data_IF_370247834660
#
_entry.id   IF_370247834660
#
_cell.length_a   1.000
_cell.length_b   1.000
_cell.length_c   1.000
_cell.angle_alpha   90.00
_cell.angle_beta   90.00
_cell.angle_gamma   90.00
#
_symmetry.space_group_name_H-M   'P 1'
#
loop_
_entity.id
_entity.type
_entity.pdbx_description
1 polymer ?
#
# COMPACT_ATOMS: atom_id res chain seq x y z
N UNK A 1 -24.59 -20.59 -7.64
CA UNK A 1 -23.09 -21.14 -7.31
C UNK A 1 -22.12 -20.18 -6.27
N UNK A 2 -21.96 -20.50 -4.99
CA UNK A 2 -21.24 -19.38 -4.47
C UNK A 2 -19.82 -19.55 -5.04
N UNK A 3 -19.30 -17.97 -4.88
CA UNK A 3 -18.11 -17.64 -5.23
C UNK A 3 -17.02 -18.80 -4.64
N UNK A 4 -16.85 -19.51 -3.46
CA UNK A 4 -16.53 -20.33 -2.81
C UNK A 4 -16.53 -21.91 -3.45
N UNK A 5 -17.45 -22.30 -3.67
CA UNK A 5 -17.45 -23.42 -4.70
C UNK A 5 -16.63 -23.53 -6.44
N UNK A 6 -16.95 -22.10 -7.20
CA UNK A 6 -16.20 -21.84 -8.40
C UNK A 6 -14.57 -22.10 -8.06
N UNK A 7 -14.40 -21.04 -6.69
CA UNK A 7 -12.86 -21.28 -6.67
C UNK A 7 -11.96 -22.51 -6.08
N UNK A 8 -12.59 -23.09 -5.44
CA UNK A 8 -12.33 -24.11 -5.12
C UNK A 8 -11.50 -25.38 -6.37
N UNK A 9 -10.28 -25.61 -5.66
CA UNK A 9 -9.43 -26.35 -7.13
C UNK A 9 -8.92 -25.65 -8.17
N UNK A 10 -8.96 -24.14 -8.36
CA UNK A 10 -8.96 -23.39 -9.02
C UNK A 10 -6.96 -23.13 -8.80
N UNK A 11 -6.73 -22.42 -9.89
CA UNK A 11 -4.82 -22.50 -9.88
C UNK A 11 -4.76 -21.10 -10.20
N UNK A 12 -4.18 -19.83 -8.98
CA UNK A 12 -4.68 -18.44 -9.74
C UNK A 12 -2.79 -18.26 -9.18
N UNK A 13 -2.24 -17.68 -10.03
CA UNK A 13 -0.27 -17.00 -10.47
C UNK A 13 -0.79 -15.77 -10.25
N UNK A 14 0.01 -15.33 -9.41
CA UNK A 14 -0.03 -14.02 -8.99
C UNK A 14 1.67 -14.05 -9.65
N UNK A 15 1.76 -12.47 -10.48
CA UNK A 15 3.16 -12.25 -10.95
C UNK A 15 3.52 -10.59 -10.02
N UNK A 16 4.44 -10.53 -9.74
CA UNK A 16 4.43 -9.74 -8.48
C UNK A 16 6.55 -9.64 -9.27
N UNK A 17 6.95 -8.00 -8.79
CA UNK A 17 8.20 -8.13 -9.30
C UNK A 17 8.86 -8.03 -7.68
N UNK A 18 8.70 -8.36 -6.70
CA UNK A 18 8.94 -9.26 -5.04
C UNK A 18 7.86 -9.38 -4.49
N UNK A 19 7.96 -10.14 -3.12
CA UNK A 19 7.48 -10.77 -2.12
C UNK A 19 7.85 -10.10 -1.02
N UNK A 20 6.77 -10.27 0.19
CA UNK A 20 7.18 -9.99 1.64
C UNK A 20 8.57 -10.26 2.16
N UNK A 21 9.06 -11.51 1.79
CA UNK A 21 10.26 -11.67 2.29
C UNK A 21 11.55 -10.61 1.03
N UNK A 22 11.18 -10.17 0.56
CA UNK A 22 12.44 -9.52 0.13
C UNK A 22 12.59 -8.04 0.71
N UNK A 23 13.88 -7.96 1.36
CA UNK A 23 14.36 -6.89 1.78
C UNK A 23 13.63 -5.01 1.74
N UNK A 24 13.42 -5.26 0.42
CA UNK A 24 12.68 -3.87 -0.27
C UNK A 24 10.77 -3.99 0.11
N UNK A 25 10.68 -5.33 0.85
CA UNK A 25 9.13 -5.30 0.54
C UNK A 25 8.85 -4.73 1.36
N UNK A 26 7.58 -3.95 1.00
CA UNK A 26 6.69 -3.20 1.32
C UNK A 26 4.64 -3.22 1.56
N UNK A 27 3.94 -2.36 1.51
CA UNK A 27 2.30 -2.42 1.90
C UNK A 27 1.78 -3.19 0.70
N UNK A 28 2.67 -3.04 -0.91
CA UNK A 28 1.87 -3.54 -1.91
C UNK A 28 2.19 -5.03 -1.89
N UNK A 29 3.23 -5.40 -1.21
CA UNK A 29 3.59 -6.76 -1.02
C UNK A 29 2.95 -7.67 0.01
N UNK A 30 2.50 -6.98 1.40
CA UNK A 30 1.42 -7.53 2.05
C UNK A 30 0.02 -7.64 1.59
N UNK A 31 -0.27 -6.60 1.05
CA UNK A 31 -1.43 -6.59 0.30
C UNK A 31 -1.95 -7.76 -0.63
N UNK A 32 -0.72 -8.38 -1.40
CA UNK A 32 -0.60 -9.28 -2.24
C UNK A 32 -0.85 -10.76 -1.72
N UNK A 33 -0.01 -10.80 -0.56
CA UNK A 33 -0.09 -11.95 0.29
C UNK A 33 -1.01 -12.21 1.10
N UNK A 34 -1.96 -11.15 1.87
CA UNK A 34 -3.15 -11.14 2.03
C UNK A 34 -4.06 -11.68 1.41
N UNK A 35 -4.36 -11.39 0.18
CA UNK A 35 -4.94 -11.29 -1.25
C UNK A 35 -4.77 -13.12 -1.37
N UNK A 36 -3.71 -13.64 -1.48
CA UNK A 36 -3.46 -14.90 -1.70
C UNK A 36 -3.71 -15.72 -0.54
N UNK A 37 -3.67 -15.14 0.58
CA UNK A 37 -4.03 -16.17 1.80
C UNK A 37 -5.41 -16.56 1.77
N UNK A 38 -6.54 -15.50 1.29
CA UNK A 38 -7.36 -15.51 1.15
C UNK A 38 -8.58 -15.98 -0.16
N UNK A 39 -7.53 -16.61 -0.94
CA UNK A 39 -7.78 -17.35 -2.00
C UNK A 39 -7.68 -18.92 -1.37
N UNK A 40 -6.25 -18.75 -0.71
CA UNK A 40 -5.78 -20.52 -0.29
C UNK A 40 -7.21 -20.75 0.75
N UNK A 41 -7.23 -19.85 1.47
CA UNK A 41 -8.49 -20.83 2.51
C UNK A 41 -9.83 -20.63 1.95
N UNK A 42 -10.78 -20.32 0.93
CA UNK A 42 -11.17 -20.72 -0.34
C UNK A 42 -10.77 -21.58 -1.28
N UNK A 43 -9.89 -22.82 -1.21
CA UNK A 43 -9.27 -24.02 -1.39
C UNK A 43 -8.80 -23.49 -2.97
N UNK A 44 -8.50 -22.53 -3.13
CA UNK A 44 -7.25 -22.11 -4.32
C UNK A 44 -6.03 -22.89 -4.30
N UNK A 45 -5.41 -23.43 -5.38
CA UNK A 45 -4.36 -23.38 -5.51
C UNK A 45 -3.29 -22.11 -5.64
N UNK A 46 -2.77 -21.42 -4.81
CA UNK A 46 -1.73 -20.13 -5.51
C UNK A 46 -0.30 -20.20 -5.59
N UNK A 47 0.14 -19.64 -6.61
CA UNK A 47 1.54 -19.35 -6.50
C UNK A 47 1.87 -17.63 -6.48
N UNK A 48 2.76 -17.48 -6.01
CA UNK A 48 3.26 -16.33 -5.79
C UNK A 48 5.01 -16.29 -7.02
N UNK A 49 5.11 -15.39 -7.70
CA UNK A 49 6.04 -15.25 -8.65
C UNK A 49 6.91 -14.37 -8.03
N UNK A 50 8.13 -14.09 -8.29
CA UNK A 50 9.09 -12.73 -7.73
C UNK A 50 10.59 -13.05 -8.45
N UNK A 51 10.76 -11.84 -8.46
CA UNK A 51 12.41 -11.93 -8.45
C UNK A 51 12.79 -12.28 -7.21
N UNK A 52 14.42 -13.11 -7.95
CA UNK A 52 14.79 -13.70 -6.69
C UNK A 52 15.47 -12.70 -5.97
N UNK A 53 16.17 -12.96 -4.73
CA UNK A 53 17.29 -12.38 -3.97
C UNK A 53 17.77 -12.97 -3.05
N UNK A 54 18.83 -12.50 -2.44
CA UNK A 54 19.93 -12.79 -1.45
C UNK A 54 19.46 -13.63 -0.25
N UNK A 55 19.75 -14.81 -0.05
CA UNK A 55 19.25 -15.51 1.35
C UNK A 55 17.93 -16.40 0.87
N UNK A 56 17.15 -15.74 -0.32
CA UNK A 56 15.65 -17.19 -0.09
C UNK A 56 15.94 -17.88 -0.56
N UNK A 57 15.17 -18.93 -0.21
CA UNK A 57 14.89 -19.97 -1.43
C UNK A 57 14.39 -19.55 -2.78
N UNK A 58 15.08 -20.13 -3.90
CA UNK A 58 13.93 -20.17 -5.26
C UNK A 58 12.50 -20.58 -5.53
N UNK A 59 12.11 -21.59 -4.79
CA UNK A 59 11.09 -21.74 -4.43
C UNK A 59 10.93 -22.88 -2.79
N UNK A 60 9.89 -22.14 -2.69
CA UNK A 60 9.23 -22.80 -0.92
C UNK A 60 7.63 -22.36 -0.99
N UNK A 61 7.28 -23.25 0.18
CA UNK A 61 5.73 -23.20 0.28
C UNK A 61 5.41 -22.74 1.61
N UNK A 62 4.99 -21.80 2.06
CA UNK A 62 4.56 -21.58 3.29
C UNK A 62 2.89 -20.98 3.36
N UNK A 63 2.37 -21.47 4.65
CA UNK A 63 0.78 -20.91 4.40
C UNK A 63 0.12 -21.12 3.70
N UNK A 64 0.50 -22.08 2.53
CA UNK A 64 -0.10 -22.70 1.20
C UNK A 64 0.04 -22.50 0.24
N UNK A 65 0.27 -21.00 0.20
CA UNK A 65 1.38 -20.60 -1.09
C UNK A 65 2.32 -20.81 -1.07
N UNK A 66 2.59 -21.17 -3.00
CA UNK A 66 3.97 -21.58 -3.03
C UNK A 66 4.81 -20.23 -4.31
N UNK A 67 5.38 -20.13 -3.25
CA UNK A 67 6.62 -19.21 -3.32
C UNK A 67 7.41 -19.52 -4.87
N UNK A 68 7.66 -18.82 -5.50
CA UNK A 68 8.58 -19.27 -6.85
C UNK A 68 9.24 -18.13 -7.39
N UNK A 69 10.76 -17.87 -7.07
CA UNK A 69 11.65 -16.81 -7.21
C UNK A 69 12.29 -17.01 -8.21
N UNK A 70 13.13 -15.97 -9.69
CA UNK A 70 13.54 -16.07 -10.70
C UNK A 70 13.76 -14.78 -11.27
N UNK A 71 15.13 -14.40 -11.45
CA UNK A 71 16.00 -13.39 -12.40
C UNK A 71 15.96 -12.59 -11.10
N UNK A 72 16.68 -11.13 -11.60
CA UNK A 72 16.65 -10.11 -11.02
C UNK A 72 15.40 -9.01 -10.92
N UNK A 73 15.26 -8.09 -10.64
CA UNK A 73 14.96 -6.83 -10.31
C UNK A 73 14.24 -6.25 -11.65
N UNK A 74 15.33 -6.39 -12.89
CA UNK A 74 14.98 -5.76 -14.10
C UNK A 74 14.72 -6.85 -14.93
N UNK A 75 14.75 -8.40 -14.63
CA UNK A 75 14.61 -9.70 -15.29
C UNK A 75 13.54 -10.35 -15.13
N UNK A 76 13.04 -10.45 -14.24
CA UNK A 76 11.67 -11.09 -13.64
C UNK A 76 10.63 -10.75 -14.71
N UNK A 77 10.46 -9.37 -15.30
CA UNK A 77 9.03 -9.62 -16.10
C UNK A 77 9.17 -10.75 -17.17
N UNK A 78 10.61 -10.82 -17.73
CA UNK A 78 10.99 -11.70 -18.82
C UNK A 78 11.08 -13.13 -18.49
N UNK A 79 11.76 -13.35 -17.41
CA UNK A 79 11.12 -14.50 -16.62
C UNK A 79 9.83 -15.68 -16.31
N UNK A 80 8.86 -13.88 -16.01
CA UNK A 80 7.59 -14.70 -15.86
C UNK A 80 6.69 -15.04 -16.79
N UNK A 81 6.68 -14.37 -17.72
CA UNK A 81 6.80 -14.35 -19.13
C UNK A 81 7.00 -15.71 -19.36
N UNK A 82 8.19 -15.72 -19.72
CA UNK A 82 8.62 -17.33 -20.09
C UNK A 82 8.06 -18.20 -19.50
N UNK A 83 8.13 -18.16 -18.06
CA UNK A 83 7.57 -18.96 -17.27
C UNK A 83 5.93 -19.31 -17.54
N UNK A 84 5.63 -18.76 -17.83
CA UNK A 84 4.04 -18.75 -18.53
C UNK A 84 3.50 -19.85 -19.86
N UNK A 85 4.79 -18.94 -20.48
CA UNK A 85 4.83 -19.66 -22.09
C UNK A 85 5.44 -21.05 -21.91
N UNK A 86 5.93 -21.17 -21.21
CA UNK A 86 6.68 -22.88 -20.51
C UNK A 86 6.02 -24.05 -19.56
N UNK A 87 5.26 -23.07 -19.41
CA UNK A 87 4.03 -23.75 -18.52
C UNK A 87 4.40 -24.43 -17.48
N UNK A 88 5.31 -23.84 -17.03
CA UNK A 88 6.20 -23.66 -15.36
C UNK A 88 5.58 -24.02 -14.14
N UNK A 89 4.21 -23.13 -14.14
CA UNK A 89 3.72 -23.44 -12.90
C UNK A 89 2.34 -24.42 -13.09
N UNK A 90 2.30 -25.41 -14.47
CA UNK A 90 1.58 -26.38 -14.81
C UNK A 90 0.29 -25.63 -15.36
N UNK A 91 -0.95 -26.25 -14.56
CA UNK A 91 -2.78 -25.54 -15.43
C UNK A 91 -2.63 -24.89 -14.36
N UNK A 92 -2.63 -23.45 -14.77
CA UNK A 92 -2.90 -22.26 -14.72
C UNK A 92 -4.56 -21.63 -15.17
N UNK A 93 -5.82 -21.42 -14.38
CA UNK A 93 -6.72 -20.82 -14.93
C UNK A 93 -6.71 -19.49 -14.48
N UNK A 94 -6.22 -18.56 -13.61
CA UNK A 94 -6.35 -17.21 -13.91
C UNK A 94 -4.98 -16.60 -13.50
N UNK A 95 -4.41 -15.55 -13.94
CA UNK A 95 -3.13 -14.64 -13.65
C UNK A 95 -3.26 -13.50 -13.18
N UNK A 96 -2.67 -12.82 -11.87
CA UNK A 96 -3.08 -11.74 -11.60
C UNK A 96 -1.49 -11.23 -11.63
N UNK A 97 -1.46 -9.71 -12.60
CA UNK A 97 -0.24 -9.09 -12.68
C UNK A 97 -0.41 -7.90 -12.42
N UNK A 98 0.38 -7.70 -11.11
CA UNK A 98 0.85 -6.61 -10.40
C UNK A 98 1.41 -5.86 -11.12
N UNK A 99 0.76 -4.60 -11.48
CA UNK A 99 1.52 -3.83 -12.07
C UNK A 99 1.90 -2.62 -11.07
N UNK A 100 2.88 -2.62 -10.52
CA UNK A 100 3.90 -1.82 -10.32
C UNK A 100 4.91 -1.12 -10.27
N UNK A 101 4.41 0.06 -11.25
CA UNK A 101 4.61 0.61 -12.45
C UNK A 101 5.26 -0.03 -13.65
N UNK A 102 5.79 -1.08 -13.91
CA UNK A 102 5.87 -2.35 -15.05
C UNK A 102 5.33 -3.07 -15.01
N UNK A 103 4.28 -3.32 -15.94
CA UNK A 103 3.78 -4.84 -15.77
C UNK A 103 4.43 -6.04 -16.59
N UNK A 104 4.24 -7.20 -15.99
CA UNK A 104 4.49 -8.10 -16.97
C UNK A 104 3.95 -8.60 -18.26
N UNK A 105 3.14 -7.87 -18.56
CA UNK A 105 2.33 -7.92 -20.32
C UNK A 105 2.07 -9.18 -20.50
N UNK A 106 1.15 -10.36 -19.25
CA UNK A 106 1.03 -11.46 -19.13
C UNK A 106 -0.09 -11.35 -20.34
N UNK A 107 -1.11 -10.84 -20.55
CA UNK A 107 -2.29 -10.85 -21.47
C UNK A 107 -1.50 -11.35 -22.87
N UNK A 108 -0.38 -10.51 -23.34
CA UNK A 108 0.27 -10.69 -24.44
C UNK A 108 0.68 -12.66 -25.07
N UNK A 109 0.84 -13.43 -23.47
CA UNK A 109 1.18 -14.59 -23.84
C UNK A 109 0.24 -15.87 -23.13
N UNK A 110 -0.81 -15.68 -22.12
CA UNK A 110 -1.50 -15.99 -21.90
C UNK A 110 -3.15 -15.89 -22.81
N UNK A 111 -4.41 -16.97 -22.94
CA UNK A 111 -5.34 -16.60 -23.12
C UNK A 111 -6.15 -17.09 -21.72
N UNK A 112 -5.89 -17.15 -20.79
CA UNK A 112 -6.30 -17.48 -19.47
C UNK A 112 -7.00 -15.58 -19.01
N UNK A 113 -8.18 -15.84 -18.40
CA UNK A 113 -8.14 -14.44 -17.40
C UNK A 113 -6.78 -14.05 -17.02
N UNK A 114 -6.78 -12.75 -17.08
CA UNK A 114 -6.05 -11.69 -16.42
C UNK A 114 -6.73 -10.48 -15.51
N UNK A 115 -6.22 -11.01 -13.91
CA UNK A 115 -6.75 -9.40 -13.55
C UNK A 115 -5.36 -8.96 -13.46
N UNK A 116 -5.17 -7.48 -13.51
CA UNK A 116 -4.32 -6.41 -13.03
C UNK A 116 -4.67 -6.04 -11.91
N UNK A 117 -3.38 -5.88 -10.99
CA UNK A 117 -3.60 -5.51 -9.42
C UNK A 117 -2.87 -3.79 -9.54
N UNK A 118 -3.55 -2.91 -9.17
CA UNK A 118 -2.70 -1.66 -9.21
C UNK A 118 -2.78 -1.16 -7.52
N UNK A 119 -1.73 -0.47 -7.14
CA UNK A 119 -1.64 -0.27 -6.32
C UNK A 119 -1.69 1.48 -6.20
N UNK A 120 -1.07 2.26 -7.41
CA UNK A 120 -0.81 3.43 -7.78
C UNK A 120 -0.41 3.25 -8.66
N UNK A 121 -0.55 4.23 -9.54
CA UNK A 121 -0.25 5.20 -10.73
C UNK A 121 1.21 5.65 -10.34
N UNK A 122 2.50 5.80 -11.52
CA UNK A 122 3.52 6.19 -11.04
C UNK A 122 4.11 7.42 -11.31
N UNK A 123 2.81 8.20 -11.90
CA UNK A 123 3.79 9.40 -13.18
C UNK A 123 4.10 10.33 -11.71
N UNK A 124 4.04 10.35 -11.02
CA UNK A 124 4.80 11.30 -10.04
C UNK A 124 6.46 11.11 -9.74
N UNK A 125 6.33 9.58 -9.55
CA UNK A 125 7.30 8.45 -9.31
C UNK A 125 8.46 8.21 -10.29
N UNK A 126 8.20 7.99 -11.68
CA UNK A 126 8.93 7.98 -12.68
C UNK A 126 10.09 8.97 -12.67
N UNK A 127 9.86 10.10 -12.64
CA UNK A 127 11.02 11.38 -12.73
C UNK A 127 11.97 10.84 -11.58
N UNK A 128 11.39 10.60 -10.41
CA UNK A 128 12.03 10.70 -9.28
C UNK A 128 12.80 9.63 -8.90
N UNK A 129 12.22 8.65 -9.23
CA UNK A 129 13.38 7.19 -9.37
C UNK A 129 14.03 6.63 -10.49
N UNK A 130 13.69 7.58 -11.00
CA UNK A 130 14.64 6.82 -12.82
C UNK A 130 14.59 8.34 -13.69
N UNK A 131 15.15 9.39 -13.14
CA UNK A 131 15.54 10.11 -13.90
C UNK A 131 16.22 10.06 -15.65
N UNK A 132 15.29 10.87 -16.36
CA UNK A 132 16.09 10.91 -18.20
C UNK A 132 14.64 10.29 -18.65
N UNK A 133 15.43 9.03 -19.67
CA UNK A 133 14.91 8.52 -20.52
C UNK A 133 14.02 7.64 -20.42
N UNK A 134 15.19 6.99 -19.27
CA UNK A 134 14.45 5.58 -18.44
C UNK A 134 13.02 5.46 -18.00
N UNK A 135 12.99 7.01 -16.80
CA UNK A 135 11.49 7.17 -16.47
C UNK A 135 10.37 7.92 -17.63
N UNK A 136 11.25 8.16 -18.86
CA UNK A 136 10.28 8.43 -20.10
C UNK A 136 9.59 7.16 -20.26
N UNK A 137 10.46 6.36 -20.84
CA UNK A 137 9.85 4.95 -21.07
C UNK A 137 9.00 4.27 -20.30
N UNK A 138 9.46 4.35 -18.88
CA UNK A 138 8.18 3.27 -18.10
C UNK A 138 7.44 3.97 -17.61
N UNK A 139 6.87 5.51 -17.53
CA UNK A 139 5.92 6.14 -18.28
C UNK A 139 5.15 5.94 -19.33
N UNK A 140 5.66 6.21 -20.21
CA UNK A 140 4.80 5.84 -21.36
C UNK A 140 4.59 3.85 -21.85
N UNK A 141 5.06 3.19 -20.97
CA UNK A 141 4.80 2.18 -21.03
C UNK A 141 3.30 1.80 -19.89
N UNK A 142 3.31 2.42 -18.41
CA UNK A 142 2.27 2.56 -17.83
C UNK A 142 1.35 3.29 -18.54
N UNK A 143 1.14 4.19 -19.10
CA UNK A 143 0.61 5.67 -19.86
C UNK A 143 -0.13 4.73 -20.81
N UNK A 144 0.53 4.19 -22.05
CA UNK A 144 -0.07 3.71 -23.18
C UNK A 144 0.02 2.38 -24.00
N UNK A 145 1.09 1.53 -23.19
CA UNK A 145 1.07 0.02 -23.50
C UNK A 145 0.03 -0.63 -22.79
N UNK A 146 0.40 -0.66 -21.59
CA UNK A 146 -0.77 -1.11 -20.52
C UNK A 146 -2.07 -1.41 -20.22
N UNK A 147 -2.58 -0.09 -20.58
CA UNK A 147 -4.02 -0.03 -20.97
C UNK A 147 -4.75 -0.67 -22.53
N UNK A 148 -3.30 -0.92 -23.01
CA UNK A 148 -3.78 -1.32 -24.25
C UNK A 148 -3.78 -2.87 -24.36
N UNK A 149 -2.77 -3.27 -23.88
CA UNK A 149 -2.46 -5.00 -23.53
C UNK A 149 -3.35 -5.02 -22.52
N UNK A 150 -3.75 -4.56 -21.96
CA UNK A 150 -4.83 -5.34 -21.30
C UNK A 150 -6.10 -4.76 -21.44
N UNK A 151 -6.47 -4.29 -22.10
CA UNK A 151 -7.92 -3.95 -23.08
C UNK A 151 -8.78 -5.15 -22.63
N UNK A 152 -10.32 -4.72 -21.99
CA UNK A 152 -10.86 -6.29 -21.60
C UNK A 152 -10.27 -7.15 -20.61
N UNK A 153 -9.10 -6.45 -20.02
CA UNK A 153 -8.96 -7.43 -18.63
C UNK A 153 -10.07 -6.77 -17.35
N UNK A 154 -9.84 -7.35 -16.55
CA UNK A 154 -10.09 -6.64 -14.95
C UNK A 154 -9.10 -6.04 -14.76
N UNK A 155 -9.34 -4.99 -13.77
CA UNK A 155 -8.47 -4.15 -12.78
C UNK A 155 -9.21 -4.33 -11.43
N UNK A 156 -8.03 -4.31 -10.50
CA UNK A 156 -7.98 -4.25 -9.13
C UNK A 156 -7.69 -2.81 -8.93
N UNK A 157 -8.30 -2.24 -8.12
CA UNK A 157 -7.58 -1.03 -7.41
C UNK A 157 -7.44 -0.49 -6.09
N UNK A 158 -6.69 -0.46 -5.27
CA UNK A 158 -6.24 -0.31 -3.86
C UNK A 158 -7.30 1.00 -3.14
N UNK A 159 -7.83 1.99 -4.31
CA UNK A 159 -8.74 2.54 -3.80
C UNK A 159 -9.52 3.52 -4.62
N UNK A 160 -10.44 4.58 -4.72
CA UNK A 160 -10.84 5.40 -5.64
C UNK A 160 -10.68 6.18 -6.16
N UNK A 161 -9.13 6.94 -5.54
CA UNK A 161 -8.16 7.53 -6.06
C UNK A 161 -7.12 6.84 -7.07
N UNK A 162 -6.61 5.44 -6.93
CA UNK A 162 -6.31 4.56 -7.88
C UNK A 162 -6.79 4.59 -8.91
N UNK A 163 -8.37 3.83 -8.75
CA UNK A 163 -9.51 3.98 -9.90
C UNK A 163 -9.52 5.21 -10.76
N UNK A 164 -9.21 6.51 -10.23
CA UNK A 164 -9.46 7.86 -10.61
C UNK A 164 -8.54 8.06 -11.83
N UNK A 165 -7.57 7.94 -11.36
CA UNK A 165 -5.96 7.86 -11.54
C UNK A 165 -5.85 6.86 -13.49
N UNK A 166 -6.80 5.34 -13.30
CA UNK A 166 -6.64 4.42 -14.17
C UNK A 166 -7.52 5.16 -14.92
N UNK A 167 -8.49 5.70 -14.87
CA UNK A 167 -9.47 6.31 -15.74
C UNK A 167 -8.89 7.08 -16.59
N UNK A 168 -8.46 7.98 -16.15
CA UNK A 168 -7.65 9.30 -16.42
C UNK A 168 -6.27 8.76 -17.85
N UNK A 169 -6.23 7.36 -17.71
CA UNK A 169 -5.22 6.46 -18.47
C UNK A 169 -6.25 5.66 -19.62
N UNK A 170 -7.03 6.02 -19.59
CA UNK A 170 -8.26 5.45 -20.12
C UNK A 170 -8.76 3.91 -20.32
N UNK A 171 -8.68 3.65 -18.79
CA UNK A 171 -9.45 2.30 -18.78
C UNK A 171 -10.52 2.22 -18.02
N UNK A 172 -11.64 2.52 -18.92
CA UNK A 172 -13.08 2.33 -19.26
C UNK A 172 -14.33 1.22 -18.68
N UNK A 173 -15.40 1.63 -18.29
CA UNK A 173 -16.65 0.83 -18.05
C UNK A 173 -15.97 0.03 -16.97
N UNK A 174 -17.19 -1.28 -16.73
CA UNK A 174 -17.43 -1.67 -15.27
C UNK A 174 -15.99 -2.68 -15.29
N UNK A 175 -15.22 -2.26 -15.17
CA UNK A 175 -13.64 -3.51 -14.89
C UNK A 175 -12.48 -3.18 -14.19
N UNK A 176 -13.08 -2.39 -13.26
CA UNK A 176 -12.06 -1.44 -12.30
C UNK A 176 -12.78 -1.70 -11.09
N UNK A 177 -12.32 -2.83 -10.32
CA UNK A 177 -13.18 -2.89 -8.70
C UNK A 177 -12.03 -2.05 -7.80
N UNK A 178 -12.71 -1.60 -6.97
CA UNK A 178 -12.00 -1.05 -5.84
C UNK A 178 -12.00 -2.06 -4.40
N UNK A 179 -11.05 -2.85 -4.58
CA UNK A 179 -10.42 -3.18 -2.93
C UNK A 179 -9.55 -3.00 -2.04
N UNK A 180 -9.92 -2.40 -0.98
CA UNK A 180 -9.40 -1.52 0.15
C UNK A 180 -7.78 -2.34 0.91
N UNK A 181 -7.20 -1.91 0.89
CA UNK A 181 -6.39 -2.37 1.96
C UNK A 181 -6.98 -3.05 3.42
N UNK A 182 -6.50 -4.19 4.28
CA UNK A 182 -7.44 -4.48 5.47
C UNK A 182 -5.67 -3.99 6.46
N UNK A 183 -6.15 -3.94 7.79
CA UNK A 183 -5.43 -4.00 8.88
C UNK A 183 -4.73 -5.76 9.51
N UNK A 184 -4.11 -5.31 9.65
CA UNK A 184 -3.91 -6.73 10.38
C UNK A 184 -4.26 -6.23 11.93
N UNK A 185 -4.43 -7.74 13.01
CA UNK A 185 -4.48 -7.56 14.73
C UNK A 185 -3.54 -6.24 14.79
N UNK A 186 -4.27 -6.00 16.44
CA UNK A 186 -2.85 -5.33 16.71
C UNK A 186 -2.08 -6.47 17.60
N UNK A 187 -0.45 -5.84 17.62
CA UNK A 187 0.11 -6.69 18.66
C UNK A 187 0.37 -5.49 20.04
N UNK A 188 -0.09 -6.75 20.55
CA UNK A 188 -0.06 -6.13 21.98
C UNK A 188 1.10 -5.52 23.11
N UNK A 189 1.11 -4.06 23.41
CA UNK A 189 2.71 -3.86 23.59
C UNK A 189 2.20 -3.34 24.87
N UNK A 190 3.45 -3.53 25.90
CA UNK A 190 3.44 -2.40 27.31
C UNK A 190 3.46 -1.03 26.89
N UNK A 191 3.65 -0.55 25.48
CA UNK A 191 4.13 1.07 25.37
C UNK A 191 2.62 2.19 25.85
N UNK A 192 3.04 3.00 26.26
CA UNK A 192 1.46 4.43 26.47
C UNK A 192 1.71 5.33 25.87
N UNK A 193 1.03 6.26 25.32
CA UNK A 193 1.34 7.46 24.96
C UNK A 193 2.36 8.07 25.73
N UNK A 194 3.39 8.80 24.89
CA UNK A 194 4.32 9.46 25.24
C UNK A 194 4.24 10.73 26.51
N UNK A 195 5.13 10.95 27.44
CA UNK A 195 4.32 11.91 28.37
C UNK A 195 4.93 13.38 27.88
N UNK A 196 5.66 13.45 26.79
CA UNK A 196 6.29 14.66 26.29
C UNK A 196 6.16 14.82 24.54
N UNK A 197 5.74 15.40 23.86
CA UNK A 197 5.61 15.51 22.83
C UNK A 197 6.23 15.05 21.46
N UNK A 198 5.38 13.48 21.02
CA UNK A 198 6.11 12.15 19.99
C UNK A 198 5.27 12.65 18.75
N UNK A 199 6.25 12.67 17.58
CA UNK A 199 5.12 12.30 16.35
C UNK A 199 6.55 11.28 15.91
N UNK A 200 5.78 10.29 14.91
CA UNK A 200 6.48 9.07 13.93
C UNK A 200 6.18 9.52 13.09
N UNK A 201 7.27 8.82 11.85
CA UNK A 201 6.78 8.46 10.00
C UNK A 201 7.02 6.68 10.45
N UNK A 202 6.48 6.19 9.61
CA UNK A 202 6.56 4.88 8.95
C UNK A 202 6.69 4.45 7.98
N UNK A 203 7.87 3.49 7.43
CA UNK A 203 7.44 3.63 5.83
C UNK A 203 8.60 3.55 5.35
N UNK A 204 9.25 3.19 3.89
CA UNK A 204 10.23 2.73 3.32
C UNK A 204 10.42 3.95 3.31
N UNK A 205 11.87 4.64 3.49
CA UNK A 205 12.91 6.00 3.41
C UNK A 205 13.17 5.49 1.80
N UNK A 206 12.40 6.51 0.69
CA UNK A 206 12.47 6.85 -0.81
C UNK A 206 12.16 7.87 -0.88
N UNK A 207 12.45 9.21 -1.84
CA UNK A 207 12.28 10.65 -1.79
C UNK A 207 10.83 10.24 -2.10
N UNK A 208 9.90 9.61 -2.37
CA UNK A 208 8.61 10.56 -2.61
C UNK A 208 7.62 9.85 -1.44
N UNK A 209 8.29 9.56 -0.28
CA UNK A 209 7.57 9.82 0.70
C UNK A 209 8.19 11.01 1.66
N UNK A 210 8.87 11.59 1.11
CA UNK A 210 9.38 13.40 1.49
C UNK A 210 9.48 13.25 2.88
N UNK A 211 10.13 12.36 3.69
CA UNK A 211 10.14 12.72 5.02
C UNK A 211 11.16 13.63 5.88
N UNK A 212 11.42 14.43 4.64
CA UNK A 212 12.07 15.90 4.96
C UNK A 212 11.11 16.77 5.64
N UNK A 213 10.05 16.73 4.62
CA UNK A 213 8.83 17.55 5.25
C UNK A 213 8.74 17.34 6.96
N UNK A 214 8.84 16.52 7.24
CA UNK A 214 8.10 16.00 8.64
C UNK A 214 9.78 16.36 9.80
N UNK A 215 10.65 16.30 9.54
CA UNK A 215 11.86 16.95 9.60
C UNK A 215 11.66 18.36 9.81
N UNK A 216 11.08 19.05 8.80
CA UNK A 216 11.80 20.25 8.75
C UNK A 216 10.74 20.94 9.88
N UNK A 217 9.06 20.03 10.02
CA UNK A 217 8.02 20.64 11.02
C UNK A 217 8.46 20.96 12.25
N UNK A 218 9.47 19.91 12.42
CA UNK A 218 10.07 19.33 13.59
C UNK A 218 11.01 20.41 14.03
N UNK A 219 11.80 20.71 13.46
CA UNK A 219 12.79 21.83 13.70
C UNK A 219 12.10 23.07 13.41
N UNK A 220 10.83 23.36 13.03
CA UNK A 220 10.27 24.48 13.16
C UNK A 220 9.34 24.56 14.75
N UNK A 221 9.15 23.53 15.01
CA UNK A 221 8.54 23.86 16.09
C UNK A 221 9.31 23.65 17.60
N UNK A 222 10.41 23.83 17.33
CA UNK A 222 11.36 22.50 18.39
C UNK A 222 11.51 24.11 19.36
N UNK A 223 11.44 25.28 19.14
CA UNK A 223 11.38 26.13 20.02
C UNK A 223 10.38 26.33 20.86
N UNK A 224 9.23 26.36 20.57
CA UNK A 224 7.96 26.15 21.25
C UNK A 224 7.90 24.84 22.17
N UNK A 225 8.12 23.64 21.86
CA UNK A 225 8.11 22.59 21.82
C UNK A 225 9.73 21.54 21.90
N UNK A 226 10.59 22.21 23.27
CA UNK A 226 11.57 21.98 23.23
C UNK A 226 11.75 20.39 23.06
N UNK A 227 11.06 19.47 23.77
CA UNK A 227 10.91 18.14 24.06
C UNK A 227 10.40 17.41 23.29
N UNK A 228 9.69 18.08 21.53
CA UNK A 228 9.42 16.96 20.90
C UNK A 228 10.65 16.32 20.29
N UNK A 229 10.27 15.37 19.95
CA UNK A 229 10.50 14.39 19.09
C UNK A 229 9.83 13.72 17.96
N UNK A 230 10.73 13.42 17.01
CA UNK A 230 9.84 12.93 15.61
C UNK A 230 10.89 11.07 15.47
N UNK A 231 10.20 10.35 15.56
CA UNK A 231 10.26 9.10 14.88
C UNK A 231 10.91 8.37 14.17
N UNK A 232 11.17 8.17 13.08
CA UNK A 232 11.22 8.02 11.75
C UNK A 232 11.82 6.27 11.57
N UNK A 233 10.98 5.34 11.03
CA UNK A 233 10.79 3.83 10.98
C UNK A 233 10.89 3.91 9.98
N UNK A 234 11.59 2.78 9.50
CA UNK A 234 11.80 1.99 8.44
C UNK A 234 13.26 2.38 7.76
N UNK A 235 13.38 2.12 6.83
CA UNK A 235 15.01 1.66 6.28
C UNK A 235 14.38 2.02 4.86
N UNK A 236 15.61 2.54 3.66
CA UNK A 236 15.92 2.65 2.50
C UNK A 236 16.76 3.41 1.95
N UNK A 237 16.97 3.37 0.66
CA UNK A 237 17.95 3.72 -0.22
C UNK A 237 18.51 5.50 0.01
N UNK A 238 17.07 6.26 0.18
CA UNK A 238 17.19 7.31 0.55
C UNK A 238 17.30 7.70 2.40
N UNK A 239 17.70 6.56 2.79
CA UNK A 239 17.82 7.36 4.81
C UNK A 239 19.10 7.67 4.83
N UNK A 240 19.97 7.78 3.88
CA UNK A 240 21.93 8.64 4.11
C UNK A 240 21.23 10.20 3.89
N UNK A 241 20.46 10.30 2.69
CA UNK A 241 20.07 11.43 2.80
C UNK A 241 19.25 12.63 3.57
N UNK A 242 18.22 11.31 3.88
CA UNK A 242 17.79 12.06 5.39
C UNK A 242 18.03 12.10 6.67
N UNK A 243 19.55 11.21 6.68
CA UNK A 243 20.25 11.61 7.96
C UNK A 243 21.47 13.24 7.51
N UNK A 244 21.88 13.11 6.43
CA UNK A 244 22.31 14.60 5.90
C UNK A 244 21.68 15.71 5.83
N UNK A 245 19.76 15.60 5.77
CA UNK A 245 19.10 16.33 5.41
C UNK A 245 18.98 16.85 6.99
N UNK A 246 18.80 16.11 7.93
CA UNK A 246 18.55 16.18 9.44
C UNK A 246 19.65 16.93 10.05
N UNK A 247 20.95 16.65 9.73
CA UNK A 247 22.29 17.67 10.16
C UNK A 247 21.92 18.84 9.76
N UNK A 248 21.65 18.88 8.21
CA UNK A 248 22.00 20.34 7.58
C UNK A 248 20.97 21.39 8.07
N UNK A 249 19.65 20.67 8.43
CA UNK A 249 18.77 21.69 9.12
C UNK A 249 18.69 21.70 10.84
N UNK A 250 19.68 21.17 11.39
CA UNK A 250 20.20 21.02 12.49
C UNK A 250 19.39 20.66 13.84
N UNK A 251 18.78 19.37 13.54
CA UNK A 251 17.44 18.75 13.84
C UNK A 251 17.54 18.29 15.16
N UNK A 252 19.17 17.57 15.19
CA UNK A 252 19.93 17.38 16.55
C UNK A 252 18.94 15.82 16.94
N UNK A 253 19.17 16.16 18.39
CA UNK A 253 18.09 14.72 18.76
C UNK A 253 16.31 14.85 19.08
N UNK A 254 16.27 16.00 17.85
CA UNK A 254 15.04 16.07 17.56
C UNK A 254 14.41 14.90 16.55
N UNK A 255 15.24 14.11 16.30
CA UNK A 255 14.78 13.65 15.16
C UNK A 255 15.73 12.22 15.65
N UNK A 256 14.69 10.85 15.61
CA UNK A 256 15.15 9.70 15.87
C UNK A 256 15.10 8.34 15.02
N UNK A 257 16.37 8.02 14.62
CA UNK A 257 16.16 7.05 13.14
C UNK A 257 15.70 6.13 13.99
N UNK A 258 14.88 5.30 13.82
CA UNK A 258 14.95 3.96 14.46
C UNK A 258 15.26 2.70 13.90
N UNK A 259 15.94 2.72 12.35
CA UNK A 259 15.80 1.57 11.20
C UNK A 259 14.21 0.91 10.54
N UNK A 260 15.24 0.14 10.42
CA UNK A 260 14.33 -1.01 10.21
C UNK A 260 13.56 -2.02 11.68
N UNK A 261 12.81 -1.83 11.86
CA UNK A 261 12.44 -2.58 12.96
C UNK A 261 11.44 -3.48 13.15
N UNK A 262 11.28 -4.39 14.04
CA UNK A 262 10.08 -5.47 13.95
C UNK A 262 8.65 -4.87 14.67
N UNK A 263 7.85 -5.76 14.17
CA UNK A 263 6.13 -5.46 14.53
C UNK A 263 5.80 -4.91 16.03
N UNK A 264 6.74 -5.82 16.71
CA UNK A 264 6.57 -5.44 18.24
C UNK A 264 6.93 -3.67 18.22
N UNK A 265 8.18 -3.57 18.24
CA UNK A 265 8.76 -2.33 18.14
C UNK A 265 7.98 -0.85 17.12
N UNK A 266 7.39 -1.34 15.64
CA UNK A 266 6.16 -0.57 15.23
C UNK A 266 5.39 -0.06 15.90
N UNK A 267 4.62 -1.08 16.39
CA UNK A 267 3.51 -0.92 17.05
C UNK A 267 3.80 0.06 18.67
N UNK A 268 4.96 -0.34 19.20
CA UNK A 268 5.23 1.02 20.40
C UNK A 268 5.45 1.81 20.22
N UNK A 269 6.06 2.53 18.95
CA UNK A 269 6.42 3.32 18.32
C UNK A 269 4.81 4.72 18.11
N UNK A 270 3.86 3.58 17.16
CA UNK A 270 2.18 4.23 17.04
C UNK A 270 1.44 4.34 18.37
N UNK A 271 1.59 3.18 19.54
CA UNK A 271 1.21 3.91 21.19
C UNK A 271 1.87 5.15 21.37
N UNK A 272 3.01 4.89 21.40
CA UNK A 272 3.80 5.94 22.04
C UNK A 272 3.38 7.39 21.37
N UNK A 273 3.46 7.62 20.38
CA UNK A 273 3.47 8.63 19.16
C UNK A 273 1.91 9.73 19.55
N UNK A 274 2.25 10.57 19.68
CA UNK A 274 0.86 11.62 19.34
C UNK A 274 0.54 11.84 18.31
N UNK A 275 0.78 11.78 17.45
CA UNK A 275 0.59 12.01 15.44
C UNK A 275 1.45 11.33 14.44
N UNK A 276 0.83 10.76 13.98
CA UNK A 276 1.76 10.24 12.91
C UNK A 276 1.50 11.58 11.33
N UNK A 277 2.61 11.38 10.98
CA UNK A 277 3.15 11.96 9.76
C UNK A 277 3.40 11.61 8.35
N UNK A 278 2.61 12.07 7.72
CA UNK A 278 2.59 11.07 6.44
C UNK A 278 2.75 11.92 5.24
N UNK A 279 4.00 12.77 5.31
CA UNK A 279 4.08 13.96 4.06
C UNK A 279 4.03 13.16 2.87
N UNK A 280 3.47 11.80 2.08
CA UNK A 280 4.17 11.36 0.82
C UNK A 280 3.71 12.25 -0.37
N UNK A 281 3.89 11.73 -1.35
CA UNK A 281 4.05 12.73 -2.54
C UNK A 281 2.85 11.63 -3.30
N UNK A 282 2.80 10.30 -2.95
CA UNK A 282 1.85 9.69 -3.72
C UNK A 282 1.54 8.22 -2.66
N UNK A 283 0.59 7.74 -2.78
CA UNK A 283 -0.02 6.61 -2.23
C UNK A 283 -0.90 5.90 -2.64
N UNK A 284 -1.01 4.75 -2.61
CA UNK A 284 -2.01 3.88 -3.00
C UNK A 284 -3.27 3.71 -2.27
N UNK A 285 -3.35 3.52 -0.67
CA UNK A 285 -4.25 3.52 0.38
C UNK A 285 -3.74 4.24 1.45
N UNK A 286 -2.22 3.94 1.81
CA UNK A 286 -1.56 4.64 3.15
C UNK A 286 -1.88 2.95 4.41
N UNK A 287 -1.20 2.15 4.67
CA UNK A 287 -1.31 1.03 5.18
C UNK A 287 -1.44 1.56 6.59
N UNK A 288 -0.13 2.22 6.84
CA UNK A 288 -0.21 3.20 8.32
C UNK A 288 -0.61 3.58 9.06
N UNK A 289 -1.70 4.56 8.19
CA UNK A 289 -2.76 5.40 8.43
C UNK A 289 -3.41 4.53 9.58
N UNK A 290 -4.07 3.31 8.91
CA UNK A 290 -5.25 2.38 9.82
C UNK A 290 -4.26 1.51 10.72
N UNK A 291 -3.29 1.61 10.34
CA UNK A 291 -1.97 1.01 11.56
C UNK A 291 -2.31 1.96 12.92
N UNK A 292 -1.60 3.33 12.55
CA UNK A 292 -1.60 3.70 13.55
C UNK A 292 -2.57 4.42 14.12
N UNK A 293 -3.89 4.46 13.20
CA UNK A 293 -5.04 4.82 13.92
C UNK A 293 -5.50 2.87 15.06
N UNK A 294 -5.07 2.08 14.73
CA UNK A 294 -5.32 0.99 15.67
C UNK A 294 -4.59 1.37 16.99
N UNK A 295 -3.86 2.37 17.30
CA UNK A 295 -3.41 2.86 18.59
C UNK A 295 -3.49 4.15 18.58
N UNK A 296 -5.02 4.60 18.15
CA UNK A 296 -5.12 5.65 18.61
C UNK A 296 -3.84 7.15 18.20
N UNK A 297 -3.84 7.00 16.66
CA UNK A 297 -2.31 7.83 16.81
C UNK A 297 -3.19 8.41 15.21
N UNK A 298 -3.76 9.68 15.27
CA UNK A 298 -4.34 10.62 14.32
C UNK A 298 -2.77 10.99 13.39
N UNK A 299 -3.24 10.69 12.18
CA UNK A 299 -2.32 11.18 10.62
C UNK A 299 -2.66 12.43 10.40
N UNK A 300 -1.44 13.40 10.09
CA UNK A 300 -1.46 14.30 8.85
C UNK A 300 -1.37 14.16 7.76
N UNK A 301 -1.39 14.41 6.51
CA UNK A 301 -1.59 13.68 5.23
C UNK A 301 -1.66 15.01 4.40
N UNK A 302 -0.84 14.70 3.25
CA UNK A 302 -0.94 15.59 2.09
C UNK A 302 -2.42 15.17 1.29
N UNK A 303 -3.01 15.91 1.11
CA UNK A 303 -4.40 15.73 -0.12
C UNK A 303 -4.05 15.30 -1.20
N UNK A 304 -2.75 16.00 -1.93
CA UNK A 304 -2.70 15.45 -3.07
C UNK A 304 -2.26 14.19 -3.34
N UNK A 305 -1.94 13.15 -2.36
CA UNK A 305 -0.99 12.17 -1.80
C UNK A 305 -2.13 11.17 -2.53
N UNK A 306 -3.16 11.13 -2.52
CA UNK A 306 -4.46 10.30 -3.41
C UNK A 306 -4.90 9.49 -2.28
N UNK A 307 -4.83 8.30 -2.04
CA UNK A 307 -5.33 7.53 -1.13
C UNK A 307 -5.75 7.98 0.27
N UNK A 308 -4.75 8.79 1.07
CA UNK A 308 -5.00 9.42 2.07
C UNK A 308 -6.60 10.28 2.72
N UNK A 309 -6.69 10.63 1.46
CA UNK A 309 -8.18 10.92 0.98
C UNK A 309 -9.45 9.85 1.36
N UNK A 310 -9.27 8.51 1.35
CA UNK A 310 -10.14 7.79 1.72
C UNK A 310 -9.57 6.80 3.23
N UNK A 311 -8.25 6.51 3.22
CA UNK A 311 -7.73 6.26 4.32
C UNK A 311 -7.69 7.25 5.23
N UNK A 312 -7.60 8.85 5.80
CA UNK A 312 -7.89 9.42 6.42
C UNK A 312 -9.12 10.39 6.75
N UNK A 313 -10.59 10.46 7.71
CA UNK A 313 -11.55 11.33 7.34
C UNK A 313 -10.72 12.49 8.00
N UNK A 314 -10.85 13.72 6.97
CA UNK A 314 -10.41 15.16 7.18
C UNK A 314 -11.78 15.73 8.51
N UNK A 315 -10.70 16.13 9.44
CA UNK A 315 -11.26 16.67 10.46
C UNK A 315 -12.06 15.27 11.36
N UNK A 316 -11.67 14.22 11.14
CA UNK A 316 -12.30 13.24 12.22
C UNK A 316 -11.62 12.43 12.40
N UNK A 317 -10.43 11.64 11.61
CA UNK A 317 -9.92 10.66 12.13
C UNK A 317 -8.13 11.36 12.07
N UNK A 318 -8.24 12.37 11.41
CA UNK A 318 -6.73 12.95 11.00
C UNK A 318 -7.49 14.12 10.34
N UNK A 319 -6.11 14.72 9.81
CA UNK A 319 -5.94 15.91 9.03
C UNK A 319 -5.34 16.12 7.55
N UNK A 320 -6.21 16.43 6.70
CA UNK A 320 -5.73 16.30 5.21
C UNK A 320 -5.24 17.90 4.58
N UNK A 321 -3.45 17.94 4.41
CA UNK A 321 -3.18 19.30 4.47
C UNK A 321 -2.81 19.63 2.89
N UNK A 322 -2.61 20.88 2.52
CA UNK A 322 -2.27 21.21 0.72
C UNK A 322 -0.57 21.14 0.55
N UNK A 323 0.34 21.57 1.62
CA UNK A 323 1.72 21.80 1.32
C UNK A 323 1.91 22.22 2.90
N UNK A 324 3.59 21.82 2.75
CA UNK A 324 4.62 21.93 3.94
C UNK A 324 4.19 22.91 5.04
N UNK A 325 4.05 24.09 4.67
CA UNK A 325 3.48 24.90 5.65
C UNK A 325 2.20 25.03 6.14
N UNK A 326 1.38 24.54 5.74
CA UNK A 326 -0.06 23.79 6.65
C UNK A 326 0.47 22.65 7.59
N UNK A 327 1.16 21.82 6.55
CA UNK A 327 1.39 20.14 7.59
C UNK A 327 2.41 20.78 8.97
N UNK A 328 3.24 21.77 8.93
CA UNK A 328 3.97 22.39 9.97
C UNK A 328 2.76 23.10 11.19
N UNK A 329 1.80 24.32 10.45
CA UNK A 329 1.18 24.98 11.01
C UNK A 329 -0.21 23.44 11.79
N UNK A 330 -0.40 22.66 11.24
CA UNK A 330 -1.56 21.87 11.50
C UNK A 330 -1.05 21.04 13.18
N UNK A 331 0.34 20.75 12.61
CA UNK A 331 1.52 19.57 13.63
C UNK A 331 1.15 20.90 15.06
N UNK A 332 1.76 21.66 14.95
CA UNK A 332 2.10 22.54 15.61
C UNK A 332 0.07 22.44 16.69
N UNK A 333 -0.85 23.34 15.84
CA UNK A 333 -2.22 23.24 16.30
C UNK A 333 -2.33 21.96 17.34
N UNK A 334 -2.17 20.96 16.50
CA UNK A 334 -2.17 19.22 17.48
C UNK A 334 -1.49 19.82 18.97
N UNK A 335 -0.51 19.73 18.95
CA UNK A 335 0.67 19.97 19.99
C UNK A 335 -0.10 20.68 20.73
N UNK A 336 -0.59 21.82 20.52
CA UNK A 336 -1.23 22.68 21.77
C UNK A 336 -2.29 22.10 22.06
N UNK A 337 -3.30 21.46 21.28
CA UNK A 337 -4.56 21.69 21.59
C UNK A 337 -4.90 19.91 21.91
N UNK A 338 -4.46 19.24 23.54
CA UNK A 338 -5.06 18.36 23.57
C UNK A 338 -6.58 17.35 23.53
N UNK A 339 -7.59 18.10 23.55
CA UNK A 339 -9.00 17.86 23.21
C UNK A 339 -9.10 17.46 21.38
N UNK A 340 -8.70 18.43 21.16
CA UNK A 340 -8.77 17.89 19.19
C UNK A 340 -7.84 16.89 19.08
N UNK A 341 -7.12 16.93 19.37
CA UNK A 341 -5.97 15.51 18.85
C UNK A 341 -6.76 14.26 19.37
N UNK A 342 -7.00 14.30 20.58
CA UNK A 342 -7.80 13.32 21.57
C UNK A 342 -9.25 13.05 20.30
N UNK A 343 -10.11 14.08 19.88
CA UNK A 343 -11.16 13.59 19.29
C UNK A 343 -10.50 13.10 17.99
N UNK A 344 -9.93 13.50 17.21
CA UNK A 344 -8.90 12.76 15.89
C UNK A 344 -8.62 11.16 16.72
N UNK A 345 -7.81 11.02 17.46
CA UNK A 345 -7.90 9.51 17.76
C UNK A 345 -8.14 8.57 18.06
N UNK A 346 -9.86 9.22 18.80
CA UNK A 346 -10.94 8.27 18.55
C UNK A 346 -11.14 8.05 17.43
N UNK A 347 -11.67 8.83 16.47
CA UNK A 347 -11.95 9.15 14.60
C UNK A 347 -11.03 8.03 14.27
N UNK A 348 -9.78 7.85 14.35
CA UNK A 348 -8.95 7.05 13.94
C UNK A 348 -9.12 5.75 14.59
N UNK A 349 -9.19 5.27 15.82
CA UNK A 349 -9.11 4.41 15.96
C UNK A 349 -10.80 3.75 15.40
N UNK A 350 -11.90 4.23 15.40
CA UNK A 350 -13.21 4.01 14.80
C UNK A 350 -12.81 3.40 13.32
N UNK A 351 -12.05 4.83 12.73
CA UNK A 351 -12.03 4.25 10.91
C UNK A 351 -11.37 3.18 10.85
N UNK A 352 -9.77 2.99 11.58
CA UNK A 352 -8.65 1.59 11.28
C UNK A 352 -9.87 0.24 11.48
N UNK A 353 -11.15 0.77 12.38
CA UNK A 353 -11.66 -1.11 12.66
C UNK A 353 -12.42 -1.45 11.68
N UNK A 354 -13.15 -0.20 10.13
CA UNK A 354 -13.52 -1.15 9.51
C UNK A 354 -13.11 -1.57 8.25
N UNK A 355 -11.84 -1.46 8.50
CA UNK A 355 -10.78 -1.95 7.03
C UNK A 355 -10.15 -2.92 7.54
N UNK A 356 -10.47 -4.40 7.61
CA UNK A 356 -10.02 -5.73 7.94
C UNK A 356 -9.46 -6.49 6.53
N UNK A 357 -8.69 -7.51 7.05
CA UNK A 357 -7.92 -8.19 5.61
C UNK A 357 -9.34 -9.18 5.25
N UNK A 358 -10.05 -9.67 6.31
CA UNK A 358 -11.06 -10.56 5.87
C UNK A 358 -12.24 -9.94 5.20
N UNK A 359 -12.66 -8.17 4.82
CA UNK A 359 -13.36 -7.63 3.87
C UNK A 359 -12.92 -7.73 2.90
N UNK A 360 -11.44 -7.72 2.74
CA UNK A 360 -10.27 -7.41 1.26
C UNK A 360 -10.50 -8.89 1.11
N UNK A 361 -10.35 -9.73 1.44
CA UNK A 361 -10.30 -10.87 0.83
C UNK A 361 -11.57 -11.48 0.32
N UNK A 362 -12.66 -11.25 1.23
CA UNK A 362 -13.76 -11.61 0.34
C UNK A 362 -13.96 -11.07 -1.14
N UNK A 363 -13.70 -9.84 -1.10
CA UNK A 363 -14.30 -8.47 -1.79
C UNK A 363 -13.04 -9.06 -3.44
N UNK A 364 -12.37 -9.30 -3.07
CA UNK A 364 -10.93 -10.07 -3.96
C UNK A 364 -11.30 -11.01 -4.74
N UNK A 365 -11.57 -12.42 -3.58
CA UNK A 365 -12.27 -13.47 -4.29
C UNK A 365 -13.49 -13.45 -5.39
N UNK A 366 -14.25 -12.28 -4.86
CA UNK A 366 -15.54 -12.10 -5.60
C UNK A 366 -15.22 -11.65 -6.78
N UNK A 367 -14.21 -10.73 -6.99
CA UNK A 367 -13.45 -10.31 -8.29
C UNK A 367 -12.58 -11.27 -9.02
N UNK A 368 -11.87 -12.22 -8.24
CA UNK A 368 -11.46 -13.38 -9.09
C UNK A 368 -12.27 -14.72 -9.47
N UNK A 369 -13.42 -14.74 -8.75
CA UNK A 369 -14.61 -15.82 -9.63
C UNK A 369 -15.15 -14.89 -10.85
N UNK A 370 -15.55 -13.61 -10.71
CA UNK A 370 -16.39 -12.84 -11.73
C UNK A 370 -15.43 -12.83 -13.16
N UNK A 371 -13.87 -12.54 -13.05
CA UNK A 371 -13.04 -12.84 -13.95
C UNK A 371 -13.02 -14.53 -14.62
N UNK A 372 -12.87 -15.18 -13.79
CA UNK A 372 -12.95 -16.99 -14.27
C UNK A 372 -14.44 -16.93 -14.71
N UNK A 373 -15.57 -16.70 -14.94
CA UNK A 373 -16.69 -16.42 -15.03
C UNK A 373 -16.71 -16.24 -16.37
N UNK A 374 -15.78 -15.03 -16.64
CA UNK A 374 -15.56 -13.94 -17.92
C UNK A 374 -16.40 -12.84 -17.45
N UNK A 375 -16.43 -12.47 -16.50
CA UNK A 375 -17.51 -11.29 -16.23
C UNK A 375 -16.50 -9.74 -15.48
N UNK A 376 -16.82 -8.80 -15.94
CA UNK A 376 -16.29 -7.73 -15.65
C UNK A 376 -17.46 -7.13 -14.50
N UNK A 377 -16.51 -7.28 -13.29
CA UNK A 377 -16.76 -6.06 -12.52
C UNK A 377 -16.29 -4.76 -11.30
N UNK A 378 -17.21 -3.44 -11.24
CA UNK A 378 -16.95 -2.56 -10.10
C UNK A 378 -17.16 -2.55 -9.32
N UNK A 379 -18.18 -3.89 -8.80
CA UNK A 379 -18.39 -3.90 -7.05
C UNK A 379 -17.33 -4.16 -6.21
N UNK A 380 -17.62 -3.67 -5.22
CA UNK A 380 -16.69 -3.52 -3.98
C UNK A 380 -16.84 -4.57 -3.05
N UNK A 381 -18.63 -4.90 -3.00
CA UNK A 381 -18.70 -5.95 -2.56
C UNK A 381 -20.59 -6.45 -2.69
N UNK A 382 -20.43 -7.84 -2.84
CA UNK A 382 -22.05 -8.25 -3.08
C UNK A 382 -22.83 -8.41 -1.94
N UNK A 383 -22.33 -8.47 -0.32
CA UNK A 383 -23.21 -8.47 0.20
C UNK A 383 -23.67 -7.15 0.70
N UNK A 384 -22.55 -5.72 0.21
CA UNK A 384 -23.20 -4.41 0.98
C UNK A 384 -24.20 -3.87 0.15
N UNK A 385 -24.97 -4.71 -0.94
CA UNK A 385 -25.85 -4.45 -1.71
C UNK A 385 -27.24 -4.81 -0.90
N UNK A 386 -27.24 -5.57 0.11
CA UNK A 386 -28.07 -6.48 0.83
C UNK A 386 -28.62 -5.71 2.03
N UNK A 387 -28.32 -4.66 2.23
CA UNK A 387 -28.47 -4.02 3.95
C UNK A 387 -29.19 -2.65 3.50
N UNK A 388 -30.41 -2.91 4.40
CA UNK A 388 -32.12 -1.90 4.15
C UNK A 388 -31.50 -0.90 4.81
N UNK A 389 -30.35 -0.85 5.49
CA UNK A 389 -29.94 0.44 6.45
C UNK A 389 -29.50 1.69 5.26
N UNK A 390 -28.83 1.34 4.76
CA UNK A 390 -28.18 2.71 3.88
C UNK A 390 -29.29 3.72 3.10
N UNK A 391 -29.22 4.62 4.01
CA UNK A 391 -30.23 5.73 2.73
C UNK A 391 -29.20 6.81 2.48
N UNK A 392 -29.37 6.67 0.92
CA UNK A 392 -28.70 7.54 -0.16
C UNK A 392 -28.65 9.01 0.27
N UNK A 393 -27.44 9.63 1.33
CA UNK A 393 -26.98 10.75 0.91
C UNK A 393 -26.13 11.40 0.09
#
# INVERSE_FOLDING_TARGET
>A
MHDRDLLAGRHVVFLSWRDTRNPEGGGAERYLEAMAHGLVARGCRVTVFSAAFAGAPLTETDDGIRFVRRGSKTTVYAQGVWSLLRRRFGRVDLVVDVQNGMPFLSRLVTRKPVVVLVHHVHREQWPVVYPGPLGKVGWWIERWLAPRVYRGCQYVAVSHATRGDLRALGVTGPRIAVVHDGTDPVVPTSATKSATPMLCTVGRLVPHKQVEHAIDAVVALRDEFPTLRLHVVGSGWWEAALHEHAKASDAGDSVVFEGHVDEVRKHEVFESAWVMVLPSLKEGWGLVVAEAGRHRTPTVAYRSAGGPRESVADGRSGVLVEDQQELTWVLGQLLRDPAWREALADGAFDLSRLYTWGHAQRSFAHVIAAAIRGELTDSEDPEEDGDPGRSPT
#
